data_IF_239016996030
#
_entry.id   IF_239016996030
#
_cell.length_a   1.000
_cell.length_b   1.000
_cell.length_c   1.000
_cell.angle_alpha   90.00
_cell.angle_beta   90.00
_cell.angle_gamma   90.00
#
_symmetry.space_group_name_H-M   'P 1'
#
loop_
_entity.id
_entity.type
_entity.pdbx_description
1 polymer ?
#
# COMPACT_ATOMS: atom_id res chain seq x y z
N UNK A 1 -9.97 -32.73 -26.81
CA UNK A 1 -9.64 -31.83 -28.17
C UNK A 1 -10.70 -30.54 -27.37
N UNK A 2 -9.87 -29.98 -26.36
CA UNK A 2 -10.50 -28.94 -25.59
C UNK A 2 -10.23 -27.43 -26.37
N UNK A 3 -11.50 -26.74 -26.72
CA UNK A 3 -10.42 -25.51 -27.73
C UNK A 3 -10.36 -24.25 -26.44
N UNK A 4 -9.31 -24.08 -26.77
CA UNK A 4 -8.27 -22.69 -26.46
C UNK A 4 -9.03 -21.28 -26.80
N UNK A 5 -9.89 -20.66 -25.85
CA UNK A 5 -10.41 -19.95 -25.97
C UNK A 5 -9.47 -18.60 -25.36
N UNK A 6 -8.63 -18.24 -25.94
CA UNK A 6 -7.67 -17.08 -25.63
C UNK A 6 -8.20 -16.06 -26.33
N UNK A 7 -9.35 -15.21 -25.24
CA UNK A 7 -9.23 -13.86 -25.58
C UNK A 7 -8.34 -13.12 -25.44
N UNK A 8 -7.85 -12.22 -26.97
CA UNK A 8 -6.79 -11.46 -26.57
C UNK A 8 -7.44 -10.03 -26.73
N UNK A 9 -7.75 -9.27 -25.33
CA UNK A 9 -8.47 -8.26 -24.99
C UNK A 9 -7.28 -6.93 -25.09
N UNK A 10 -6.99 -6.14 -26.37
CA UNK A 10 -6.37 -5.01 -26.33
C UNK A 10 -6.86 -4.23 -25.31
N UNK A 11 -6.16 -3.35 -24.63
CA UNK A 11 -6.52 -2.64 -23.82
C UNK A 11 -7.17 -1.02 -24.77
N UNK A 12 -7.62 -0.25 -25.37
CA UNK A 12 -7.70 0.73 -25.04
C UNK A 12 -8.17 1.80 -24.80
N UNK A 13 -6.43 2.60 -24.09
CA UNK A 13 -6.77 3.39 -23.66
C UNK A 13 -7.55 4.95 -24.17
N UNK A 14 -8.31 5.71 -24.22
CA UNK A 14 -9.03 6.53 -24.49
C UNK A 14 -8.29 7.56 -24.40
N UNK A 15 -7.54 8.35 -24.92
CA UNK A 15 -6.72 9.67 -24.77
C UNK A 15 -7.16 10.67 -24.58
N UNK A 16 -7.94 11.21 -23.99
CA UNK A 16 -8.90 12.45 -23.37
C UNK A 16 -7.78 13.59 -23.89
N UNK A 17 -7.52 13.76 -25.18
CA UNK A 17 -7.22 14.84 -25.60
C UNK A 17 -7.57 16.53 -24.75
N UNK A 18 -7.59 16.91 -23.59
CA UNK A 18 -7.34 18.39 -23.23
C UNK A 18 -7.08 19.25 -23.76
N UNK A 19 -7.51 20.38 -24.66
CA UNK A 19 -7.09 21.43 -25.18
C UNK A 19 -6.60 22.44 -24.27
N UNK A 20 -5.25 23.47 -24.37
CA UNK A 20 -5.42 24.11 -23.61
C UNK A 20 -5.79 25.53 -23.93
N UNK A 21 -6.85 25.63 -22.97
CA UNK A 21 -7.30 27.18 -23.14
C UNK A 21 -6.53 28.07 -22.33
N UNK A 22 -5.62 28.77 -23.42
CA UNK A 22 -4.96 30.51 -22.64
C UNK A 22 -6.26 31.11 -22.21
N UNK A 23 -6.59 32.03 -21.22
CA UNK A 23 -6.70 32.76 -21.14
C UNK A 23 -6.20 33.68 -20.03
N UNK A 24 -5.35 34.83 -20.85
CA UNK A 24 -4.83 36.25 -20.76
C UNK A 24 -5.81 36.82 -19.64
N UNK A 25 -5.04 37.59 -18.01
CA UNK A 25 -5.05 39.04 -17.56
C UNK A 25 -6.25 39.60 -17.72
N UNK A 26 -6.28 39.74 -15.73
CA UNK A 26 -6.75 41.69 -15.53
C UNK A 26 -6.27 41.56 -14.47
N UNK A 27 -5.36 42.63 -13.97
CA UNK A 27 -4.99 43.03 -12.51
C UNK A 27 -6.19 44.34 -12.02
N UNK A 28 -6.59 43.98 -11.17
CA UNK A 28 -6.90 45.57 -10.31
C UNK A 28 -7.93 45.01 -9.27
N UNK A 29 -7.84 45.35 -8.07
CA UNK A 29 -7.15 46.62 -7.17
C UNK A 29 -8.28 47.15 -6.16
N UNK A 30 -7.91 46.98 -5.23
CA UNK A 30 -7.64 47.67 -3.79
C UNK A 30 -9.82 47.97 -3.28
N UNK A 31 -10.20 47.47 -2.01
CA UNK A 31 -9.88 48.34 -0.99
C UNK A 31 -11.07 48.03 -0.08
N UNK A 32 -10.56 47.82 1.23
CA UNK A 32 -10.74 48.73 2.64
C UNK A 32 -12.31 48.16 3.09
N UNK A 33 -12.24 48.19 4.62
CA UNK A 33 -12.82 48.43 5.61
C UNK A 33 -14.13 47.48 5.87
N UNK A 34 -13.88 47.30 6.90
CA UNK A 34 -13.88 47.67 8.86
C UNK A 34 -15.43 47.79 9.45
N UNK A 35 -15.43 46.94 10.64
CA UNK A 35 -16.46 46.89 11.56
C UNK A 35 -17.57 46.24 11.90
N UNK A 36 -17.00 45.61 13.10
CA UNK A 36 -17.13 45.80 14.28
C UNK A 36 -18.71 45.14 14.83
N UNK A 37 -18.81 44.36 15.80
CA UNK A 37 -19.28 44.27 17.19
C UNK A 37 -20.51 43.31 17.66
N UNK A 38 -20.40 43.01 19.06
CA UNK A 38 -21.61 42.62 19.28
C UNK A 38 -22.72 41.47 19.39
N UNK A 39 -22.66 40.39 19.76
CA UNK A 39 -22.56 40.64 21.65
C UNK A 39 -23.95 39.65 22.08
N UNK A 40 -23.13 38.96 23.68
CA UNK A 40 -23.95 38.41 24.21
C UNK A 40 -24.68 37.24 23.95
N UNK A 41 -24.38 35.91 24.57
CA UNK A 41 -24.11 35.81 26.50
C UNK A 41 -25.50 35.42 26.70
N UNK A 42 -25.60 34.01 27.02
CA UNK A 42 -26.29 33.71 27.89
C UNK A 42 -25.98 32.30 28.59
N UNK A 43 -25.97 32.39 29.98
CA UNK A 43 -26.00 31.07 30.89
C UNK A 43 -27.07 30.36 31.17
N UNK A 44 -27.21 29.56 32.24
CA UNK A 44 -27.91 28.31 32.20
C UNK A 44 -27.58 26.85 32.83
N UNK A 45 -26.76 26.48 33.71
CA UNK A 45 -27.32 25.93 34.91
C UNK A 45 -28.25 25.12 35.39
N UNK A 46 -27.90 23.98 35.94
CA UNK A 46 -29.19 23.31 36.27
C UNK A 46 -28.91 21.63 36.21
N UNK A 47 -27.90 20.87 36.86
CA UNK A 47 -28.52 20.54 37.95
C UNK A 47 -29.01 19.12 38.02
N UNK A 48 -29.09 17.73 38.14
CA UNK A 48 -28.85 16.85 39.27
C UNK A 48 -29.89 15.59 39.10
N UNK A 49 -30.06 14.42 40.00
CA UNK A 49 -30.14 13.37 40.07
C UNK A 49 -29.85 12.11 39.32
N UNK A 50 -29.07 11.60 40.84
CA UNK A 50 -28.61 10.37 40.95
C UNK A 50 -30.00 9.34 41.20
N UNK A 51 -29.68 8.19 41.34
CA UNK A 51 -30.71 7.29 41.02
C UNK A 51 -30.63 5.56 41.16
N UNK A 52 -30.00 4.97 42.11
CA UNK A 52 -29.64 3.92 42.50
C UNK A 52 -30.43 2.88 42.30
N UNK A 53 -30.00 1.41 42.35
CA UNK A 53 -30.64 0.12 42.63
C UNK A 53 -31.98 -0.28 41.99
N UNK A 54 -31.65 -1.75 41.46
CA UNK A 54 -32.59 -2.70 41.62
C UNK A 54 -32.02 -4.19 40.86
N UNK A 55 -31.60 -4.84 41.59
CA UNK A 55 -31.34 -6.37 41.27
C UNK A 55 -32.65 -7.20 41.07
N UNK A 56 -32.82 -8.17 40.42
CA UNK A 56 -33.78 -8.85 39.66
C UNK A 56 -33.62 -10.17 38.86
N UNK A 57 -33.02 -11.67 39.63
CA UNK A 57 -32.91 -12.88 39.09
C UNK A 57 -34.50 -13.16 38.33
N UNK A 58 -33.72 -14.05 37.40
CA UNK A 58 -34.60 -15.48 37.09
C UNK A 58 -35.41 -15.55 36.16
N UNK A 59 -35.88 -16.08 35.18
CA UNK A 59 -36.66 -16.76 34.04
C UNK A 59 -36.34 -17.33 33.08
N UNK A 60 -35.85 -18.85 33.07
CA UNK A 60 -35.91 -20.10 31.94
C UNK A 60 -36.76 -19.43 31.26
N UNK A 61 -36.59 -20.02 29.92
CA UNK A 61 -38.28 -19.70 28.75
C UNK A 61 -37.55 -20.23 27.87
N UNK A 62 -37.94 -21.88 27.43
CA UNK A 62 -37.45 -22.47 26.44
C UNK A 62 -38.10 -22.06 25.52
N UNK A 63 -37.94 -21.51 24.04
CA UNK A 63 -38.31 -20.94 23.22
C UNK A 63 -37.85 -21.31 21.87
N UNK A 64 -38.11 -22.89 20.99
CA UNK A 64 -38.09 -23.09 19.82
C UNK A 64 -38.92 -22.29 18.87
N UNK A 65 -37.75 -21.53 18.44
CA UNK A 65 -38.37 -20.67 17.10
C UNK A 65 -37.54 -21.09 15.65
N UNK A 66 -37.78 -21.92 15.18
CA UNK A 66 -37.27 -21.78 13.36
C UNK A 66 -37.27 -21.49 12.98
N UNK A 67 -36.66 -20.09 12.62
CA UNK A 67 -36.57 -19.14 11.55
C UNK A 67 -35.15 -19.40 11.05
N UNK A 68 -34.49 -19.84 9.98
CA UNK A 68 -33.96 -19.75 9.52
C UNK A 68 -33.22 -18.14 9.11
N UNK A 69 -32.30 -17.64 9.89
CA UNK A 69 -31.30 -16.07 9.44
C UNK A 69 -29.99 -17.34 8.75
N UNK A 70 -29.87 -17.28 7.38
CA UNK A 70 -28.59 -17.32 6.88
C UNK A 70 -27.82 -16.64 8.07
N UNK A 71 -26.47 -17.85 8.10
CA UNK A 71 -25.48 -17.49 9.34
C UNK A 71 -24.60 -16.40 8.81
N UNK A 72 -24.41 -15.21 9.84
CA UNK A 72 -23.66 -14.65 8.95
C UNK A 72 -22.10 -14.94 8.75
N UNK A 73 -21.56 -14.69 8.05
CA UNK A 73 -20.16 -15.65 8.05
C UNK A 73 -19.45 -14.59 8.71
N UNK A 74 -19.59 -13.79 9.22
CA UNK A 74 -18.87 -13.12 10.30
C UNK A 74 -18.95 -13.71 11.98
N UNK A 75 -17.30 -13.82 12.04
CA UNK A 75 -17.04 -14.73 13.13
C UNK A 75 -16.99 -13.64 14.15
N UNK A 76 -16.91 -14.31 15.71
CA UNK A 76 -16.11 -13.64 16.84
C UNK A 76 -14.68 -13.85 16.51
N UNK A 77 -14.51 -12.37 16.57
CA UNK A 77 -12.54 -12.03 16.35
C UNK A 77 -11.47 -13.16 17.09
N UNK A 78 -12.44 -13.57 18.38
CA UNK A 78 -11.50 -14.26 19.40
C UNK A 78 -11.30 -15.94 18.37
N UNK A 79 -12.26 -16.09 17.27
CA UNK A 79 -11.54 -17.84 16.37
C UNK A 79 -11.21 -17.47 15.35
N UNK A 80 -10.16 -16.54 15.23
CA UNK A 80 -9.48 -15.89 14.23
C UNK A 80 -8.17 -16.54 14.41
N UNK A 81 -7.47 -17.73 13.30
CA UNK A 81 -6.46 -18.22 13.60
C UNK A 81 -5.49 -17.43 12.38
N UNK A 82 -4.28 -16.81 12.04
CA UNK A 82 -3.36 -16.36 11.70
C UNK A 82 -2.88 -17.43 10.09
N UNK A 83 -3.09 -18.64 10.77
CA UNK A 83 -2.18 -19.60 10.09
C UNK A 83 -3.16 -20.80 9.43
N UNK A 84 -4.53 -20.44 9.80
CA UNK A 84 -5.70 -21.02 8.73
C UNK A 84 -6.69 -20.30 8.98
N UNK A 85 -6.88 -18.88 8.45
CA UNK A 85 -8.30 -17.96 8.41
C UNK A 85 -9.39 -18.49 8.61
N UNK A 86 -9.43 -19.60 6.82
CA UNK A 86 -11.21 -20.62 7.01
C UNK A 86 -11.84 -19.27 5.78
N UNK A 87 -11.20 -18.28 5.08
CA UNK A 87 -11.71 -17.53 4.58
C UNK A 87 -12.88 -17.94 3.57
N UNK A 88 -13.01 -19.79 2.96
CA UNK A 88 -14.11 -19.75 2.38
C UNK A 88 -15.44 -20.21 3.38
N UNK A 89 -15.27 -20.23 4.07
CA UNK A 89 -16.47 -20.06 5.67
C UNK A 89 -16.29 -18.97 6.27
N UNK A 90 -15.44 -17.88 6.67
CA UNK A 90 -15.14 -17.08 7.82
C UNK A 90 -15.25 -15.80 7.21
N UNK A 91 -15.44 -14.76 7.49
CA UNK A 91 -15.35 -12.94 7.35
C UNK A 91 -14.82 -12.86 8.99
N UNK A 92 -13.83 -11.61 9.36
CA UNK A 92 -13.69 -10.90 10.35
C UNK A 92 -13.58 -9.68 10.11
N UNK A 93 -13.80 -9.00 11.29
CA UNK A 93 -13.78 -7.78 12.00
C UNK A 93 -12.28 -7.30 11.30
N UNK A 94 -11.69 -6.00 11.21
CA UNK A 94 -10.55 -5.51 10.78
C UNK A 94 -9.68 -5.82 11.79
N UNK A 95 -10.25 -5.17 13.16
CA UNK A 95 -9.70 -5.87 14.50
C UNK A 95 -8.92 -6.76 14.74
N UNK A 96 -9.71 -7.90 14.57
CA UNK A 96 -9.53 -9.51 14.64
C UNK A 96 -7.66 -9.55 13.75
N UNK A 97 -7.98 -8.84 12.57
CA UNK A 97 -6.45 -8.87 11.28
C UNK A 97 -5.65 -8.03 12.66
N UNK A 98 -5.52 -7.42 12.88
CA UNK A 98 -4.69 -6.59 13.44
C UNK A 98 -4.66 -7.07 15.10
N UNK A 99 -5.51 -7.58 15.59
CA UNK A 99 -5.19 -8.06 16.82
C UNK A 99 -4.57 -9.67 16.88
N UNK A 100 -4.37 -10.32 16.29
CA UNK A 100 -3.70 -11.45 15.69
C UNK A 100 -2.32 -11.33 14.36
N UNK A 101 -1.99 -10.21 14.41
CA UNK A 101 -0.66 -9.58 13.93
C UNK A 101 -0.42 -10.70 12.65
N UNK A 102 -2.19 -10.62 12.01
CA UNK A 102 -2.04 -10.91 10.42
C UNK A 102 -1.56 -9.83 9.46
N UNK A 103 -1.73 -8.65 9.98
CA UNK A 103 -1.77 -7.44 8.98
C UNK A 103 0.12 -7.88 7.78
N UNK A 104 1.07 -8.68 8.62
CA UNK A 104 2.04 -8.70 7.66
C UNK A 104 2.74 -10.01 7.71
N UNK A 105 3.95 -10.48 6.81
CA UNK A 105 4.15 -11.37 6.86
C UNK A 105 5.61 -11.79 7.91
N UNK A 106 5.90 -12.56 8.56
CA UNK A 106 6.73 -13.46 9.17
C UNK A 106 8.35 -13.16 8.47
N UNK A 107 9.30 -13.88 9.35
CA UNK A 107 10.53 -14.00 9.01
C UNK A 107 10.37 -14.88 8.50
N UNK A 108 10.04 -15.76 8.60
CA UNK A 108 9.61 -17.35 8.10
C UNK A 108 9.09 -17.35 6.30
N UNK A 109 8.36 -16.94 6.32
CA UNK A 109 7.70 -16.18 4.57
C UNK A 109 8.65 -15.14 3.87
N UNK A 110 9.34 -14.58 4.27
CA UNK A 110 10.59 -13.57 4.02
C UNK A 110 11.68 -15.01 3.37
N UNK A 111 12.26 -15.93 4.17
CA UNK A 111 13.43 -16.91 4.10
C UNK A 111 12.69 -17.19 3.02
N UNK A 112 11.33 -18.11 3.07
CA UNK A 112 10.52 -18.91 1.78
C UNK A 112 10.46 -18.16 0.44
N UNK A 113 10.77 -17.18 0.37
CA UNK A 113 10.59 -16.27 -0.62
C UNK A 113 11.78 -16.38 -1.16
N UNK A 114 12.96 -16.09 -0.34
CA UNK A 114 14.46 -15.85 -0.80
C UNK A 114 14.83 -17.82 -0.83
N UNK A 115 14.29 -18.12 -0.76
CA UNK A 115 14.44 -19.92 -1.04
C UNK A 115 13.52 -20.52 -2.13
N UNK A 116 12.78 -19.46 -3.01
CA UNK A 116 12.08 -20.17 -4.32
C UNK A 116 13.30 -20.58 -4.82
N UNK A 117 12.95 -21.89 -5.89
CA UNK A 117 14.12 -22.29 -7.10
C UNK A 117 13.44 -21.39 -8.13
N UNK A 118 14.23 -20.18 -8.39
CA UNK A 118 13.66 -19.80 -9.54
C UNK A 118 15.33 -19.23 -10.82
N UNK A 119 15.04 -20.24 -11.72
CA UNK A 119 16.57 -19.78 -12.80
C UNK A 119 16.26 -18.07 -13.48
N UNK A 120 15.02 -18.28 -13.48
CA UNK A 120 15.03 -16.68 -14.41
C UNK A 120 14.09 -15.71 -14.15
N UNK A 121 13.85 -14.26 -14.34
CA UNK A 121 13.09 -13.19 -14.20
C UNK A 121 11.88 -13.95 -14.15
N UNK A 122 10.75 -14.07 -13.67
CA UNK A 122 9.22 -14.53 -14.31
C UNK A 122 8.67 -14.12 -15.20
N UNK A 123 8.95 -12.46 -15.03
CA UNK A 123 8.41 -11.33 -16.01
C UNK A 123 9.31 -9.98 -16.44
N UNK A 124 9.58 -9.33 -17.62
CA UNK A 124 10.22 -8.30 -17.65
C UNK A 124 11.72 -8.69 -18.10
N UNK A 125 12.55 -7.63 -17.61
CA UNK A 125 14.25 -7.87 -17.58
C UNK A 125 14.62 -8.08 -16.75
N UNK A 126 15.96 -9.05 -16.55
CA UNK A 126 16.73 -9.03 -15.70
C UNK A 126 17.43 -7.69 -15.15
N UNK A 127 18.37 -8.15 -13.83
CA UNK A 127 18.65 -6.85 -13.00
C UNK A 127 19.97 -6.39 -14.38
N UNK A 128 20.25 -4.83 -14.58
CA UNK A 128 21.01 -4.34 -15.14
C UNK A 128 22.66 -4.31 -14.61
N UNK A 129 23.24 -4.95 -15.55
CA UNK A 129 24.69 -4.95 -15.15
C UNK A 129 25.56 -3.39 -14.83
N UNK A 130 26.32 -2.93 -14.16
CA UNK A 130 27.07 -1.90 -14.15
C UNK A 130 27.34 -1.72 -15.71
N UNK A 131 27.86 -0.65 -15.93
CA UNK A 131 28.44 -0.06 -17.30
C UNK A 131 30.20 -0.92 -17.20
N UNK A 132 30.93 -1.09 -18.23
CA UNK A 132 32.07 -1.52 -18.24
C UNK A 132 33.03 -0.97 -18.58
N UNK A 133 32.59 0.31 -19.15
CA UNK A 133 33.76 1.45 -19.21
C UNK A 133 33.26 2.63 -18.34
N UNK A 134 34.32 2.52 -17.40
CA UNK A 134 34.15 3.35 -16.00
C UNK A 134 33.92 4.88 -16.01
N UNK A 135 34.30 5.35 -17.36
CA UNK A 135 34.10 6.65 -18.34
C UNK A 135 32.26 6.43 -17.88
N UNK A 136 31.28 5.65 -18.06
CA UNK A 136 29.67 6.07 -17.98
C UNK A 136 29.59 5.61 -16.39
N UNK A 137 30.14 5.14 -15.55
CA UNK A 137 29.92 5.31 -14.11
C UNK A 137 29.77 6.50 -13.93
N UNK A 138 28.55 7.14 -12.69
CA UNK A 138 28.10 8.43 -12.18
C UNK A 138 28.67 8.63 -11.17
N UNK A 139 29.26 9.37 -10.38
CA UNK A 139 29.70 9.86 -9.16
C UNK A 139 28.93 10.94 -9.06
N UNK A 140 27.62 11.18 -8.44
CA UNK A 140 26.84 11.84 -8.37
C UNK A 140 27.01 12.96 -7.35
N UNK A 141 27.22 14.24 -7.22
CA UNK A 141 27.18 15.39 -6.17
C UNK A 141 26.01 16.50 -6.31
N UNK A 142 24.67 16.78 -5.72
CA UNK A 142 24.84 15.67 -4.28
C UNK A 142 24.09 14.59 -4.74
N UNK A 143 23.89 13.66 -4.05
CA UNK A 143 23.58 11.87 -3.70
C UNK A 143 21.73 12.43 -3.89
N UNK A 144 20.82 12.10 -4.45
CA UNK A 144 19.64 12.20 -4.03
C UNK A 144 18.87 11.02 -3.91
N UNK A 145 18.26 11.27 -2.96
CA UNK A 145 17.12 10.01 -2.30
C UNK A 145 15.33 10.38 -2.75
N UNK A 146 14.92 9.32 -3.18
CA UNK A 146 13.56 9.64 -4.00
C UNK A 146 12.80 8.43 -2.49
N UNK A 147 11.61 8.74 -1.84
CA UNK A 147 10.69 7.56 -1.99
C UNK A 147 9.41 7.62 -2.42
N UNK A 148 8.93 6.65 -2.18
CA UNK A 148 7.37 6.51 -2.33
C UNK A 148 6.13 7.82 -1.59
N UNK A 149 5.62 7.69 -2.40
CA UNK A 149 4.86 8.76 -2.05
C UNK A 149 3.91 8.64 -0.45
N UNK A 150 4.26 9.10 0.08
CA UNK A 150 3.53 9.34 1.75
C UNK A 150 2.04 9.77 1.79
N UNK A 151 1.54 9.42 2.53
CA UNK A 151 0.41 10.04 3.06
C UNK A 151 0.64 11.53 4.33
N UNK A 152 1.70 11.66 4.71
CA UNK A 152 2.11 12.54 5.67
C UNK A 152 2.39 13.86 4.67
N UNK A 153 2.08 15.33 5.50
CA UNK A 153 2.75 16.46 5.19
C UNK A 153 4.15 16.03 4.71
N UNK A 154 4.43 17.12 3.56
CA UNK A 154 6.25 17.48 2.94
C UNK A 154 7.27 17.15 4.18
N UNK A 155 6.45 18.32 5.39
CA UNK A 155 7.76 18.82 6.03
C UNK A 155 7.66 17.96 7.14
N UNK A 156 6.57 17.12 7.57
CA UNK A 156 6.81 15.93 8.73
C UNK A 156 7.94 15.04 7.97
N UNK A 157 7.12 14.89 6.86
CA UNK A 157 8.37 13.55 6.43
C UNK A 157 9.76 13.97 6.16
N UNK A 158 10.07 15.65 5.60
CA UNK A 158 11.08 15.41 5.76
C UNK A 158 11.93 15.35 6.92
N UNK A 159 11.26 15.61 8.20
CA UNK A 159 12.22 15.88 9.40
C UNK A 159 12.35 13.44 9.98
N UNK A 160 11.16 13.54 9.67
CA UNK A 160 11.54 11.50 9.64
C UNK A 160 12.85 11.29 8.96
N UNK A 161 12.63 11.66 7.52
CA UNK A 161 14.01 11.06 6.52
C UNK A 161 15.24 11.42 7.39
N UNK A 162 15.11 12.25 7.69
CA UNK A 162 16.34 13.42 8.12
C UNK A 162 17.70 12.28 8.96
N UNK A 163 17.17 11.20 9.61
CA UNK A 163 18.58 10.79 10.12
C UNK A 163 18.74 9.42 9.37
N UNK A 164 18.49 9.12 7.91
CA UNK A 164 18.60 8.81 7.06
C UNK A 164 19.68 9.25 5.80
N UNK A 165 18.94 10.75 5.96
CA UNK A 165 20.04 11.47 5.09
C UNK A 165 21.28 11.71 5.62
N UNK A 166 21.27 11.89 7.10
CA UNK A 166 22.42 12.12 7.59
C UNK A 166 23.30 10.74 8.12
N UNK A 167 22.53 9.66 8.04
CA UNK A 167 23.82 8.39 7.66
C UNK A 167 24.10 8.31 5.84
N UNK A 168 23.20 8.33 5.35
CA UNK A 168 23.86 8.41 3.63
C UNK A 168 25.29 9.51 4.01
N UNK A 169 24.85 11.05 4.58
CA UNK A 169 26.10 11.63 3.90
C UNK A 169 27.69 11.47 5.11
N UNK A 170 27.45 10.86 5.84
CA UNK A 170 28.20 10.16 6.99
C UNK A 170 29.03 8.60 6.01
N UNK A 171 28.44 8.09 5.65
CA UNK A 171 29.00 6.49 4.74
C UNK A 171 29.63 7.14 3.19
N UNK A 172 29.40 8.16 2.75
CA UNK A 172 29.47 8.23 1.42
C UNK A 172 30.55 9.74 1.15
N UNK A 173 29.76 10.53 2.17
CA UNK A 173 31.22 12.09 2.36
C UNK A 173 30.52 12.76 1.54
N UNK A 174 29.19 12.94 0.98
CA UNK A 174 28.14 13.27 -0.04
C UNK A 174 27.40 14.49 0.35
N UNK A 175 27.25 15.18 -0.19
CA UNK A 175 25.46 16.13 0.02
C UNK A 175 24.75 15.05 -0.56
N UNK A 176 24.09 14.60 0.98
CA UNK A 176 22.45 13.77 0.66
C UNK A 176 21.34 14.80 0.51
N UNK A 177 20.23 14.91 -0.45
CA UNK A 177 19.30 15.48 -0.95
C UNK A 177 18.07 14.53 -0.80
N UNK A 178 16.69 15.02 -0.24
CA UNK A 178 15.54 14.19 -0.64
C UNK A 178 14.70 14.79 -1.62
N UNK A 179 14.25 13.81 -2.59
CA UNK A 179 13.46 14.59 -3.71
C UNK A 179 11.78 14.39 -3.74
N UNK A 180 11.05 14.65 -2.98
CA UNK A 180 9.60 14.63 -2.70
C UNK A 180 9.11 14.73 -3.95
N UNK A 181 8.04 12.90 -4.03
CA UNK A 181 6.96 13.27 -5.16
C UNK A 181 5.49 12.58 -4.88
N UNK A 182 5.02 12.98 -5.68
CA UNK A 182 3.47 13.01 -5.54
C UNK A 182 2.68 11.55 -6.28
N UNK A 183 3.62 10.56 -6.77
CA UNK A 183 3.00 9.53 -7.29
C UNK A 183 4.45 8.83 -7.42
N UNK A 184 3.35 7.28 -7.59
CA UNK A 184 4.39 5.73 -7.71
C UNK A 184 5.31 6.01 -8.85
N UNK A 185 4.60 6.56 -10.16
CA UNK A 185 5.27 6.66 -11.36
C UNK A 185 6.17 8.17 -11.60
N UNK A 186 6.05 8.93 -10.45
CA UNK A 186 6.72 10.28 -10.28
C UNK A 186 8.58 9.70 -9.54
N UNK A 187 7.92 8.65 -8.63
CA UNK A 187 9.14 7.98 -8.26
C UNK A 187 10.09 7.24 -9.06
N UNK A 188 9.82 6.46 -10.11
CA UNK A 188 10.22 5.78 -11.10
C UNK A 188 10.57 7.12 -12.18
N UNK A 189 9.71 7.93 -12.68
CA UNK A 189 10.81 8.85 -13.17
C UNK A 189 11.82 9.98 -13.06
N UNK A 190 11.77 9.40 -11.66
CA UNK A 190 12.99 10.64 -10.94
C UNK A 190 14.65 9.70 -10.88
N UNK A 191 14.18 8.80 -10.77
CA UNK A 191 15.24 7.58 -11.04
C UNK A 191 15.47 7.32 -12.43
N UNK A 192 15.08 6.93 -13.81
CA UNK A 192 15.04 6.97 -14.61
C UNK A 192 15.84 8.60 -15.25
N UNK A 193 15.09 10.06 -14.64
CA UNK A 193 15.74 10.92 -15.80
C UNK A 193 17.01 11.19 -15.04
N UNK A 194 17.70 10.52 -13.59
CA UNK A 194 18.87 10.89 -13.06
C UNK A 194 18.82 12.04 -12.10
N UNK A 195 17.66 12.24 -11.77
CA UNK A 195 17.16 13.43 -10.70
C UNK A 195 17.49 12.68 -9.29
N UNK A 196 16.85 11.33 -8.75
CA UNK A 196 17.09 10.57 -7.86
C UNK A 196 18.38 9.16 -8.08
N UNK A 197 18.83 9.27 -7.36
CA UNK A 197 20.08 7.90 -7.11
C UNK A 197 19.80 6.97 -6.73
N UNK A 198 19.32 7.08 -5.15
CA UNK A 198 19.20 6.16 -4.62
C UNK A 198 17.17 6.24 -4.42
N UNK A 199 16.71 5.70 -4.15
CA UNK A 199 14.99 5.28 -3.68
C UNK A 199 14.56 4.11 -3.22
N UNK A 200 13.82 4.40 -2.42
CA UNK A 200 12.27 3.47 -1.81
C UNK A 200 11.46 3.46 -3.00
N UNK A 201 10.90 2.42 -3.91
CA UNK A 201 10.25 2.31 -4.64
C UNK A 201 8.94 1.10 -4.20
N UNK A 202 7.53 1.67 -3.86
CA UNK A 202 6.74 0.60 -4.08
C UNK A 202 6.53 -0.56 -4.66
N UNK A 203 6.37 -1.69 -4.13
CA UNK A 203 6.06 -3.23 -4.23
C UNK A 203 6.09 -3.69 -5.72
N UNK A 204 4.79 -2.90 -6.45
CA UNK A 204 4.40 -3.36 -7.24
C UNK A 204 5.16 -2.30 -8.78
N UNK A 205 5.71 -1.24 -8.18
CA UNK A 205 6.65 -0.39 -8.99
C UNK A 205 7.86 -0.84 -9.31
N UNK A 206 8.52 -1.84 -8.36
CA UNK A 206 9.36 -2.20 -8.55
C UNK A 206 10.19 -3.05 -9.63
N UNK A 207 9.29 -3.39 -10.68
CA UNK A 207 9.70 -4.23 -11.77
C UNK A 207 9.31 -2.95 -12.84
N UNK A 208 8.37 -1.71 -12.89
CA UNK A 208 8.81 -0.94 -13.51
C UNK A 208 10.60 -0.17 -13.77
N UNK A 209 10.18 -0.01 -12.11
CA UNK A 209 11.61 0.71 -11.79
C UNK A 209 13.09 0.15 -12.55
N UNK A 210 12.36 -1.43 -12.62
CA UNK A 210 14.27 -2.54 -13.22
C UNK A 210 13.90 -2.22 -14.66
N UNK A 211 12.81 -2.19 -15.34
CA UNK A 211 12.64 -2.19 -16.88
C UNK A 211 13.04 -0.59 -17.29
N UNK A 212 12.44 0.30 -16.57
CA UNK A 212 12.26 1.38 -17.09
C UNK A 212 13.67 2.47 -16.53
N UNK A 213 13.82 2.55 -15.52
CA UNK A 213 15.00 3.28 -15.01
C UNK A 213 16.46 2.77 -14.61
N UNK A 214 16.59 1.19 -14.64
CA UNK A 214 17.43 0.37 -14.72
C UNK A 214 17.78 0.83 -13.48
N UNK A 215 17.18 0.05 -12.66
CA UNK A 215 17.70 0.37 -10.64
C UNK A 215 17.96 -1.29 -10.34
N UNK A 216 18.24 -1.01 -9.26
CA UNK A 216 19.11 -2.31 -8.51
C UNK A 216 18.27 -2.64 -7.43
N UNK A 217 17.46 -3.00 -7.02
CA UNK A 217 16.86 -3.51 -5.73
C UNK A 217 17.86 -4.10 -4.71
N UNK A 218 18.12 -3.93 -3.27
CA UNK A 218 19.18 -4.32 -2.90
C UNK A 218 18.50 -4.91 -1.04
N UNK A 219 17.49 -4.06 -0.91
CA UNK A 219 17.45 -4.03 0.59
C UNK A 219 15.56 -3.73 0.94
N UNK A 220 15.16 -4.70 1.87
CA UNK A 220 13.22 -4.38 2.11
C UNK A 220 13.67 -4.29 3.98
N UNK A 221 12.94 -3.63 4.21
CA UNK A 221 12.68 -3.05 5.64
C UNK A 221 12.13 -4.82 6.52
N UNK A 222 12.47 -4.42 7.70
CA UNK A 222 12.18 -5.60 8.58
C UNK A 222 11.67 -5.02 10.14
N UNK A 223 10.43 -5.44 10.62
CA UNK A 223 10.27 -4.62 11.77
C UNK A 223 11.30 -5.18 13.12
N UNK A 224 11.37 -4.84 14.42
CA UNK A 224 12.02 -5.34 15.58
C UNK A 224 11.53 -6.36 16.01
N UNK A 225 10.36 -7.00 15.86
CA UNK A 225 9.75 -8.33 15.80
C UNK A 225 9.73 -8.95 15.24
N UNK A 226 10.42 -9.05 14.00
CA UNK A 226 10.79 -10.22 12.35
C UNK A 226 9.45 -10.11 11.66
N UNK A 227 8.36 -9.03 11.99
CA UNK A 227 7.11 -9.14 11.03
C UNK A 227 7.85 -7.98 9.91
N UNK A 228 7.79 -8.28 8.79
CA UNK A 228 7.73 -7.49 6.87
C UNK A 228 6.70 -7.35 6.33
N UNK A 229 6.67 -6.93 5.26
CA UNK A 229 5.59 -6.48 4.41
C UNK A 229 4.49 -5.84 4.66
N UNK A 230 3.02 -6.73 3.55
CA UNK A 230 1.84 -6.75 4.03
C UNK A 230 0.86 -7.57 3.04
N UNK A 231 -0.07 -7.40 3.18
CA UNK A 231 -1.07 -8.18 2.63
C UNK A 231 -2.10 -7.64 1.53
N UNK A 232 -2.33 -8.15 0.87
CA UNK A 232 -3.82 -7.54 0.24
C UNK A 232 -4.98 -8.02 1.09
N UNK A 233 -5.94 -7.30 1.42
CA UNK A 233 -7.11 -7.77 2.08
C UNK A 233 -8.42 -7.20 0.79
N UNK A 234 -8.97 -7.89 0.99
CA UNK A 234 -10.47 -7.26 0.64
C UNK A 234 -11.31 -6.98 1.41
N UNK A 235 -11.74 -5.80 1.35
CA UNK A 235 -12.73 -5.33 2.48
C UNK A 235 -14.28 -4.74 2.17
N UNK A 236 -14.99 -4.80 2.96
CA UNK A 236 -16.48 -4.48 2.80
C UNK A 236 -16.54 -3.60 4.37
N UNK A 237 -17.68 -2.80 4.08
CA UNK A 237 -18.02 -2.39 5.60
C UNK A 237 -18.89 -3.51 6.43
N UNK A 238 -18.55 -3.62 7.78
CA UNK A 238 -19.51 -4.26 8.76
C UNK A 238 -20.79 -4.18 8.79
N UNK A 239 -21.43 -3.59 8.23
CA UNK A 239 -22.59 -3.08 8.20
C UNK A 239 -23.27 -4.08 6.50
N UNK A 240 -22.60 -4.00 6.01
CA UNK A 240 -23.17 -4.98 4.15
C UNK A 240 -22.55 -6.34 4.24
N UNK A 241 -23.97 -6.71 5.24
CA UNK A 241 -24.70 -8.20 5.56
C UNK A 241 -23.87 -9.20 4.17
N UNK A 242 -24.43 -8.83 3.07
CA UNK A 242 -24.66 -9.47 1.60
C UNK A 242 -23.57 -9.90 1.00
N UNK A 243 -22.18 -9.01 1.65
CA UNK A 243 -21.12 -8.79 1.57
C UNK A 243 -20.38 -10.03 1.70
N UNK A 244 -20.21 -11.59 1.08
CA UNK A 244 -19.56 -12.38 2.10
C UNK A 244 -17.81 -12.84 1.43
N UNK A 245 -17.58 -12.55 0.54
CA UNK A 245 -16.93 -13.24 -0.47
C UNK A 245 -16.52 -12.31 -1.49
N UNK A 246 -15.03 -12.20 -1.74
CA UNK A 246 -14.87 -11.72 -3.68
C UNK A 246 -16.12 -12.29 -4.47
N UNK A 247 -16.02 -13.15 -4.61
CA UNK A 247 -16.95 -13.55 -5.37
C UNK A 247 -18.52 -12.71 -5.62
N UNK A 248 -18.93 -12.11 -4.51
CA UNK A 248 -20.22 -10.99 -4.83
C UNK A 248 -19.71 -9.59 -4.74
N UNK A 249 -18.72 -9.25 -5.58
CA UNK A 249 -17.95 -7.86 -5.63
C UNK A 249 -18.76 -7.53 -7.01
N UNK A 250 -18.93 -8.32 -7.65
CA UNK A 250 -19.44 -8.51 -9.55
C UNK A 250 -20.77 -7.20 -8.80
N UNK A 251 -21.73 -7.60 -7.90
CA UNK A 251 -22.77 -6.99 -7.86
C UNK A 251 -23.31 -5.68 -6.96
N UNK A 252 -21.80 -5.21 -7.06
CA UNK A 252 -21.57 -3.97 -5.73
C UNK A 252 -20.44 -2.72 -6.54
N UNK A 253 -20.63 -1.80 -6.10
CA UNK A 253 -19.62 -0.61 -6.29
C UNK A 253 -18.37 -1.29 -5.77
N UNK A 254 -16.90 -1.29 -6.51
CA UNK A 254 -15.91 -1.76 -6.56
C UNK A 254 -15.22 -0.87 -6.82
N UNK A 255 -14.25 -0.47 -5.71
CA UNK A 255 -12.80 0.49 -5.60
C UNK A 255 -11.48 -0.10 -5.74
N UNK A 256 -10.99 0.28 -6.87
CA UNK A 256 -8.95 -0.32 -6.52
C UNK A 256 -8.78 1.16 -6.51
N UNK A 257 -7.44 1.04 -6.09
CA UNK A 257 -6.51 1.99 -5.47
C UNK A 257 -5.90 2.68 -6.75
N UNK A 258 -4.75 2.06 -7.54
CA UNK A 258 -3.84 2.93 -8.40
C UNK A 258 -3.57 1.56 -9.63
N UNK A 259 -3.50 2.46 -10.97
CA UNK A 259 -3.15 1.03 -11.74
C UNK A 259 -1.97 0.12 -11.68
N UNK A 260 -0.57 0.74 -10.80
CA UNK A 260 0.64 0.51 -10.74
C UNK A 260 0.83 -0.49 -9.28
N UNK A 261 -0.64 -0.11 -8.59
CA UNK A 261 -0.62 -0.58 -7.07
C UNK A 261 -0.38 -2.06 -7.33
N UNK A 262 0.23 -2.49 -6.11
CA UNK A 262 0.22 -4.12 -6.13
C UNK A 262 -1.27 -4.42 -5.37
N UNK A 263 -1.25 -4.47 -4.13
CA UNK A 263 -2.28 -4.71 -3.48
C UNK A 263 -3.80 -3.88 -3.87
N UNK A 264 -3.75 -2.83 -4.74
CA UNK A 264 -4.78 -2.94 -4.98
C UNK A 264 -5.92 -2.59 -5.93
N UNK A 265 -4.56 -3.08 -6.77
CA UNK A 265 -4.83 -3.10 -8.15
C UNK A 265 -4.65 -4.59 -9.44
N UNK A 266 -3.09 -4.91 -8.92
CA UNK A 266 -2.38 -5.96 -9.88
C UNK A 266 -2.46 -7.38 -9.36
N UNK A 267 -2.43 -7.20 -7.86
CA UNK A 267 -2.60 -8.78 -7.02
C UNK A 267 -4.09 -8.81 -7.47
N UNK A 268 -5.09 -8.09 -6.75
CA UNK A 268 -6.51 -8.39 -6.92
C UNK A 268 -7.11 -8.82 -8.28
N UNK A 269 -6.51 -7.80 -9.76
CA UNK A 269 -6.76 -8.16 -10.64
C UNK A 269 -6.19 -9.96 -11.42
N UNK A 270 -5.29 -9.98 -10.76
CA UNK A 270 -4.81 -11.90 -10.99
C UNK A 270 -5.58 -13.05 -9.64
N UNK A 271 -5.31 -12.40 -8.46
CA UNK A 271 -6.23 -13.53 -7.49
C UNK A 271 -7.44 -13.37 -7.46
N UNK A 272 -8.15 -12.70 -7.55
CA UNK A 272 -9.43 -12.54 -8.04
C UNK A 272 -10.11 -13.93 -8.64
N UNK A 273 -9.59 -13.47 -9.83
CA UNK A 273 -9.74 -14.38 -11.05
C UNK A 273 -9.37 -15.67 -10.47
N UNK A 274 -7.79 -16.15 -10.33
CA UNK A 274 -7.32 -17.57 -9.65
C UNK A 274 -8.23 -18.54 -8.47
N UNK A 275 -8.77 -16.89 -7.66
CA UNK A 275 -9.63 -17.43 -6.47
C UNK A 275 -10.70 -18.08 -6.29
N UNK A 276 -11.35 -16.94 -7.30
CA UNK A 276 -12.84 -16.80 -6.94
C UNK A 276 -13.70 -16.53 -8.22
N UNK A 277 -13.15 -16.56 -9.55
CA UNK A 277 -13.28 -17.00 -10.64
C UNK A 277 -14.15 -15.21 -11.06
N UNK A 278 -13.46 -14.35 -10.63
CA UNK A 278 -14.26 -12.48 -10.70
C UNK A 278 -12.55 -11.91 -11.35
N UNK A 279 -13.07 -11.49 -12.74
CA UNK A 279 -11.88 -10.74 -13.34
C UNK A 279 -12.35 -9.15 -13.14
N UNK A 280 -11.74 -8.39 -12.79
CA UNK A 280 -11.86 -6.93 -12.63
C UNK A 280 -12.03 -6.77 -14.10
N UNK A 281 -12.28 -5.14 -14.42
CA UNK A 281 -12.77 -4.78 -15.98
C UNK A 281 -14.12 -5.85 -16.15
N UNK A 282 -14.17 -6.94 -16.50
CA UNK A 282 -15.04 -7.96 -16.83
C UNK A 282 -16.18 -8.36 -15.97
N UNK A 283 -16.34 -8.22 -14.93
CA UNK A 283 -17.19 -8.62 -14.22
C UNK A 283 -17.50 -7.47 -13.29
N UNK A 284 -16.70 -6.78 -13.09
CA UNK A 284 -17.30 -5.62 -12.86
C UNK A 284 -16.10 -4.01 -13.29
N UNK A 285 -16.97 -2.85 -12.96
CA UNK A 285 -16.39 -1.84 -13.78
C UNK A 285 -15.05 -1.68 -12.55
N UNK A 286 -14.02 -1.61 -13.08
CA UNK A 286 -12.66 -1.14 -11.81
C UNK A 286 -13.17 0.67 -11.86
N UNK A 287 -13.20 1.27 -10.81
CA UNK A 287 -13.36 3.06 -10.44
C UNK A 287 -11.62 3.22 -9.76
N UNK A 288 -11.36 3.64 -10.16
CA UNK A 288 -9.67 4.57 -9.19
C UNK A 288 -9.84 4.92 -8.28
N UNK A 289 -10.01 4.97 -7.37
CA UNK A 289 -9.89 5.98 -5.84
C UNK A 289 -8.83 6.97 -6.25
N UNK A 290 -7.19 6.20 -6.65
CA UNK A 290 -6.40 7.45 -6.65
C UNK A 290 -5.41 6.76 -5.40
N UNK A 291 -5.59 6.07 -4.56
CA UNK A 291 -4.92 5.78 -3.47
C UNK A 291 -5.35 4.78 -2.18
N UNK A 292 -4.96 4.33 -1.26
CA UNK A 292 -5.52 3.66 -0.04
C UNK A 292 -6.48 4.06 0.45
N UNK A 293 -6.11 5.13 0.86
CA UNK A 293 -6.55 5.75 2.13
C UNK A 293 -8.19 6.59 1.52
N UNK A 294 -8.30 7.17 0.04
CA UNK A 294 -9.23 7.25 -0.51
C UNK A 294 -10.15 6.06 -0.62
N UNK A 295 -9.59 4.75 -1.12
CA UNK A 295 -10.31 3.37 -0.89
C UNK A 295 -10.97 3.12 0.56
N UNK A 296 -9.99 3.31 1.19
CA UNK A 296 -10.36 2.92 2.89
C UNK A 296 -11.85 4.16 3.21
N UNK A 297 -11.21 5.14 3.17
CA UNK A 297 -12.47 6.50 3.44
C UNK A 297 -13.91 6.18 2.47
N UNK A 298 -13.47 6.18 1.42
CA UNK A 298 -14.76 5.73 0.32
C UNK A 298 -15.43 4.86 0.84
N UNK A 299 -15.10 3.51 0.97
CA UNK A 299 -16.07 2.10 1.92
C UNK A 299 -16.47 3.01 3.27
N UNK A 300 -15.66 3.57 3.66
CA UNK A 300 -16.38 4.12 5.39
C UNK A 300 -17.42 4.64 5.00
N UNK A 301 -17.73 5.98 4.18
CA UNK A 301 -18.37 6.43 4.40
C UNK A 301 -19.46 6.38 3.31
N UNK A 302 -19.45 5.46 2.46
CA UNK A 302 -20.29 4.75 1.53
C UNK A 302 -20.29 4.76 0.36
N UNK A 303 -19.40 5.95 -0.51
CA UNK A 303 -18.75 6.23 -1.74
C UNK A 303 -19.05 4.71 -2.36
N UNK A 304 -18.13 4.00 -1.98
CA UNK A 304 -17.64 2.04 -2.40
C UNK A 304 -18.47 1.70 -1.52
N UNK A 305 -18.75 0.30 -2.05
CA UNK A 305 -18.95 -0.89 -1.37
C UNK A 305 -18.20 -1.79 -0.56
N UNK A 306 -17.04 -1.99 -1.69
CA UNK A 306 -16.66 -2.89 -1.26
C UNK A 306 -14.96 -3.00 -2.09
N UNK A 307 -13.81 -3.22 -1.79
CA UNK A 307 -12.43 -3.06 -2.24
C UNK A 307 -11.26 -3.86 -2.41
N UNK A 308 -10.34 -4.26 -2.36
CA UNK A 308 -8.86 -4.27 -2.02
C UNK A 308 -7.97 -3.17 -1.47
N UNK A 309 -7.15 -3.51 -0.39
CA UNK A 309 -6.32 -2.84 0.01
C UNK A 309 -5.43 -3.14 0.58
N UNK A 310 -4.39 -2.30 0.61
CA UNK A 310 -2.98 -2.98 1.80
C UNK A 310 -3.20 -2.67 3.05
N UNK A 311 -3.23 -3.73 3.59
CA UNK A 311 -3.26 -4.20 4.94
C UNK A 311 -2.85 -3.04 5.88
N UNK A 312 -1.26 -2.86 5.54
CA UNK A 312 -0.62 -1.86 6.21
C UNK A 312 -0.99 -0.25 6.00
N UNK A 313 -1.55 -0.50 4.98
CA UNK A 313 -2.30 1.18 4.67
C UNK A 313 -3.08 1.46 5.52
N UNK A 314 -4.31 0.76 5.53
CA UNK A 314 -5.26 0.57 6.34
C UNK A 314 -5.47 0.87 7.76
N UNK A 315 -4.35 -0.27 8.22
CA UNK A 315 -3.86 0.22 10.23
C UNK A 315 -3.53 1.63 10.02
N UNK A 316 -2.48 2.17 9.06
CA UNK A 316 -1.90 3.42 9.42
C UNK A 316 -2.94 4.48 9.29
N UNK A 317 -3.66 4.12 8.52
CA UNK A 317 -5.18 5.25 8.48
C UNK A 317 -5.86 4.92 9.51
N UNK A 318 -6.37 3.71 9.91
CA UNK A 318 -7.41 3.98 11.42
C UNK A 318 -6.72 4.88 12.12
N UNK A 319 -5.31 4.52 12.50
CA UNK A 319 -4.82 4.70 13.34
C UNK A 319 -3.93 6.05 13.31
N UNK A 320 -4.29 6.92 12.47
CA UNK A 320 -4.26 8.42 12.37
C UNK A 320 -5.20 9.17 12.46
N UNK A 321 -6.39 8.65 12.91
CA UNK A 321 -7.78 9.08 12.34
C UNK A 321 -8.70 8.72 13.51
N UNK A 322 -9.36 9.72 14.02
CA UNK A 322 -10.89 9.54 14.89
C UNK A 322 -12.14 9.29 14.44
N UNK A 323 -12.23 9.72 12.94
CA UNK A 323 -13.65 9.51 12.49
C UNK A 323 -13.54 8.19 12.16
N UNK A 324 -12.59 7.18 11.98
CA UNK A 324 -12.52 5.88 11.71
C UNK A 324 -12.68 4.80 12.41
N UNK A 325 -13.24 3.70 12.53
CA UNK A 325 -12.68 2.40 13.18
C UNK A 325 -12.21 1.16 13.02
N UNK A 326 -11.32 0.26 13.43
CA UNK A 326 -10.93 -0.88 13.00
C UNK A 326 -12.51 -1.45 12.72
N UNK A 327 -13.70 -1.39 13.79
CA UNK A 327 -14.57 -2.16 13.74
C UNK A 327 -15.67 -1.69 12.85
N UNK A 328 -15.30 -0.65 12.16
CA UNK A 328 -15.82 -0.10 10.51
C UNK A 328 -16.16 -1.29 9.25
N UNK A 329 -15.03 -1.71 9.09
CA UNK A 329 -14.19 -2.85 8.55
C UNK A 329 -14.31 -3.97 8.59
N UNK A 330 -15.23 -5.25 7.86
CA UNK A 330 -15.09 -6.81 7.56
C UNK A 330 -13.90 -7.17 6.46
N UNK A 331 -13.32 -8.07 7.07
CA UNK A 331 -12.32 -8.47 5.77
C UNK A 331 -13.14 -9.72 5.32
N UNK A 332 -13.49 -9.78 4.19
CA UNK A 332 -13.72 -11.29 3.47
C UNK A 332 -12.95 -12.00 2.23
N UNK A 333 -11.53 -11.46 2.63
CA UNK A 333 -10.15 -12.35 2.24
C UNK A 333 -8.71 -11.89 2.60
N UNK A 334 -7.79 -12.38 2.50
CA UNK A 334 -6.15 -11.93 2.92
C UNK A 334 -5.61 -12.87 1.78
N UNK A 335 -4.35 -12.30 1.52
CA UNK A 335 -3.43 -13.03 0.48
C UNK A 335 -2.54 -13.31 1.17
N UNK A 336 -1.57 -14.31 1.10
CA UNK A 336 0.03 -14.14 1.64
C UNK A 336 0.55 -12.76 1.37
N UNK A 337 1.81 -12.88 2.50
CA UNK A 337 1.88 -11.35 2.58
C UNK A 337 3.07 -11.37 1.03
N UNK A 338 3.20 -10.21 0.88
CA UNK A 338 3.44 -9.89 -0.16
C UNK A 338 4.83 -8.78 0.70
N UNK A 339 6.47 -8.70 -0.14
CA UNK A 339 7.57 -8.50 0.56
C UNK A 339 7.18 -6.29 0.21
N UNK A 340 7.87 -5.87 1.27
CA UNK A 340 7.61 -4.34 1.12
C UNK A 340 8.45 -3.63 0.23
N UNK A 341 7.94 -2.36 -0.07
CA UNK A 341 8.66 -1.81 -1.34
C UNK A 341 10.41 -1.76 -0.93
N UNK A 342 11.27 -2.03 -1.87
CA UNK A 342 12.83 -2.15 -1.28
C UNK A 342 13.47 -0.96 -1.72
N UNK A 343 14.67 -1.46 -1.21
CA UNK A 343 15.70 -0.40 -1.46
C UNK A 343 16.52 -0.43 -2.63
N UNK A 344 16.04 0.84 -3.37
CA UNK A 344 17.02 0.82 -4.91
C UNK A 344 18.43 1.61 -4.84
N UNK A 345 18.82 1.49 -5.74
CA UNK A 345 20.06 2.12 -6.34
C UNK A 345 20.20 2.15 -7.83
N UNK A 346 20.71 3.21 -8.62
CA UNK A 346 20.80 3.28 -10.10
C UNK A 346 21.77 2.10 -10.33
N UNK A 347 21.56 1.61 -11.81
CA UNK A 347 22.58 0.80 -11.60
C UNK A 347 23.76 1.38 -12.22
N UNK A 348 24.13 2.43 -12.76
CA UNK A 348 25.57 3.01 -13.19
C UNK A 348 26.29 3.71 -12.43
N UNK A 349 25.89 3.68 -10.82
CA UNK A 349 27.15 4.81 -10.02
C UNK A 349 28.00 3.92 -9.62
N UNK A 350 29.20 4.33 -8.82
CA UNK A 350 30.29 4.19 -9.11
C UNK A 350 30.49 3.21 -7.69
N UNK A 351 31.09 1.85 -7.82
CA UNK A 351 30.95 0.82 -7.21
C UNK A 351 31.78 0.82 -5.57
N UNK A 352 32.52 1.55 -5.24
CA UNK A 352 32.67 2.27 -4.07
C UNK A 352 31.51 3.12 -3.62
N UNK A 353 30.75 3.76 -4.15
CA UNK A 353 29.64 4.67 -3.69
C UNK A 353 28.35 3.73 -3.13
N UNK A 354 28.08 2.42 -4.31
CA UNK A 354 27.05 1.53 -3.78
C UNK A 354 27.26 0.98 -3.00
N UNK A 355 28.46 0.34 -2.62
CA UNK A 355 28.70 -0.32 -1.27
C UNK A 355 29.03 0.46 -0.22
N UNK A 356 29.25 1.79 -0.24
CA UNK A 356 28.78 3.05 1.12
C UNK A 356 27.34 2.74 1.43
N UNK A 357 26.34 2.93 0.60
CA UNK A 357 25.00 3.48 0.01
C UNK A 357 24.30 1.61 0.64
N UNK A 358 24.74 0.69 0.27
CA UNK A 358 24.33 -0.60 1.17
C UNK A 358 24.52 -0.91 1.84
N UNK A 359 26.03 -0.01 2.70
CA UNK A 359 25.74 -0.12 4.15
C UNK A 359 25.04 0.34 5.23
N UNK A 360 24.46 1.25 4.62
CA UNK A 360 23.28 2.81 5.27
C UNK A 360 22.50 1.86 6.07
N UNK A 361 22.05 0.42 4.83
CA UNK A 361 20.46 -0.01 5.39
C UNK A 361 21.08 -0.98 5.86
N UNK A 362 22.19 -1.60 5.43
CA UNK A 362 22.16 -3.38 5.50
C UNK A 362 22.95 -3.57 7.14
N UNK A 363 24.01 -2.46 7.56
CA UNK A 363 24.94 -2.54 8.52
C UNK A 363 24.32 -2.21 9.52
N UNK A 364 23.44 -0.79 9.49
CA UNK A 364 23.03 -0.27 10.65
C UNK A 364 21.81 -0.95 11.38
N UNK A 365 22.18 -0.77 13.03
CA UNK A 365 20.78 -1.07 13.63
C UNK A 365 20.07 0.15 13.77
N UNK A 366 18.90 0.31 13.08
CA UNK A 366 17.76 1.32 13.27
C UNK A 366 16.89 1.57 14.42
N UNK A 367 16.99 0.48 15.28
CA UNK A 367 16.37 0.07 16.33
C UNK A 367 15.96 1.32 17.47
N UNK A 368 15.22 2.06 17.83
CA UNK A 368 14.92 2.91 18.70
C UNK A 368 15.56 4.55 17.95
N UNK A 369 15.52 4.80 16.74
CA UNK A 369 15.81 5.64 15.76
C UNK A 369 14.57 6.59 15.40
N UNK A 370 14.77 7.83 15.07
CA UNK A 370 13.24 8.46 14.39
C UNK A 370 13.22 7.73 13.09
N UNK A 371 14.24 7.11 12.31
CA UNK A 371 13.81 6.26 10.96
C UNK A 371 13.10 4.84 11.32
N UNK A 372 12.63 4.41 12.46
CA UNK A 372 11.84 3.49 12.63
C UNK A 372 10.97 3.80 12.89
N UNK A 373 10.94 4.71 14.11
CA UNK A 373 9.56 5.68 14.66
C UNK A 373 8.65 6.08 13.12
N UNK A 374 9.31 6.49 11.73
CA UNK A 374 8.71 6.91 10.80
C UNK A 374 8.24 5.84 10.22
N UNK A 375 9.38 4.64 10.03
CA UNK A 375 8.69 3.69 9.00
C UNK A 375 8.56 2.46 9.37
N UNK A 376 8.64 2.08 10.30
CA UNK A 376 8.70 0.98 10.85
C UNK A 376 9.72 -0.07 11.16
N UNK A 377 10.72 -0.07 10.81
CA UNK A 377 11.31 -0.57 10.22
C UNK A 377 12.96 -0.55 11.06
N UNK A 378 13.48 -2.06 11.50
CA UNK A 378 14.51 -1.76 13.21
C UNK A 378 15.59 -2.19 12.14
N UNK A 379 15.41 -3.02 10.93
CA UNK A 379 16.21 -3.68 10.50
C UNK A 379 15.71 -3.70 8.95
N UNK A 380 17.35 -4.20 8.20
CA UNK A 380 16.92 -4.20 7.00
C UNK A 380 18.03 -5.74 6.18
N UNK A 381 17.16 -6.21 5.32
CA UNK A 381 17.73 -7.31 4.92
C UNK A 381 18.01 -7.32 3.34
N UNK A 382 19.73 -8.22 2.99
CA UNK A 382 19.49 -8.46 1.72
C UNK A 382 18.41 -8.83 0.87
N UNK A 383 18.51 -8.73 -0.50
CA UNK A 383 17.27 -9.83 -1.10
C UNK A 383 17.61 -9.76 -2.37
N UNK A 384 17.15 -10.77 -2.60
CA UNK A 384 17.63 -10.86 -4.50
C UNK A 384 16.45 -10.87 -5.26
N UNK A 385 16.09 -9.98 -6.01
CA UNK A 385 14.74 -9.13 -6.85
C UNK A 385 14.14 -10.60 -7.72
N UNK A 386 14.74 -11.40 -8.53
CA UNK A 386 13.99 -12.61 -8.76
C UNK A 386 13.63 -13.51 -8.12
N UNK A 387 14.16 -13.55 -7.11
CA UNK A 387 13.21 -14.59 -5.85
C UNK A 387 12.17 -13.78 -4.89
N UNK A 388 12.91 -12.82 -4.51
CA UNK A 388 11.33 -11.68 -3.38
C UNK A 388 10.36 -11.36 -4.09
N UNK A 389 10.85 -10.83 -5.49
CA UNK A 389 9.63 -10.42 -5.93
C UNK A 389 9.38 -11.16 -7.37
N UNK A 390 9.62 -12.82 -7.43
CA UNK A 390 8.57 -14.31 -8.11
C UNK A 390 7.38 -13.46 -8.15
N UNK A 391 6.32 -13.38 -7.18
CA UNK A 391 5.13 -14.03 -6.96
C UNK A 391 4.61 -12.81 -7.78
N UNK A 392 5.40 -11.19 -7.11
CA UNK A 392 4.64 -9.70 -8.03
C UNK A 392 5.37 -9.80 -9.65
N UNK A 393 6.19 -10.58 -9.63
CA UNK A 393 6.28 -10.66 -11.38
C UNK A 393 5.57 -11.88 -11.92
N UNK A 394 4.67 -13.30 -11.55
CA UNK A 394 4.01 -13.99 -11.98
C UNK A 394 2.61 -13.16 -11.62
N UNK A 395 1.88 -12.45 -11.01
CA UNK A 395 0.88 -11.75 -10.75
C UNK A 395 1.13 -10.79 -12.56
N UNK A 396 2.58 -9.91 -12.29
CA UNK A 396 2.46 -9.02 -13.39
C UNK A 396 2.81 -9.76 -14.77
N UNK A 397 2.63 -10.85 -15.08
CA UNK A 397 3.02 -11.48 -16.46
C UNK A 397 1.63 -12.44 -16.27
N UNK A 398 0.58 -12.26 -15.51
CA UNK A 398 -0.62 -13.05 -15.52
C UNK A 398 -1.44 -11.78 -15.90
N UNK A 399 -1.54 -10.61 -15.69
CA UNK A 399 -2.34 -9.72 -15.99
C UNK A 399 -1.37 -8.81 -17.68
N UNK A 400 -0.50 -9.28 -18.26
CA UNK A 400 0.07 -8.88 -19.48
C UNK A 400 0.51 -7.27 -19.25
N UNK A 401 0.79 -7.15 -17.90
CA UNK A 401 1.55 -5.91 -17.65
C UNK A 401 2.82 -5.73 -19.00
N UNK A 402 2.85 -4.40 -19.46
CA UNK A 402 3.79 -4.18 -20.05
C UNK A 402 4.62 -2.99 -19.51
N UNK A 403 5.83 -2.73 -19.32
CA UNK A 403 6.60 -1.95 -18.42
C UNK A 403 7.08 -0.66 -19.47
N UNK A 404 5.66 0.22 -20.11
CA UNK A 404 5.77 1.14 -20.57
C UNK A 404 5.37 2.50 -19.39
N UNK A 405 6.27 3.67 -19.32
CA UNK A 405 5.20 4.97 -18.53
C UNK A 405 4.40 5.30 -18.69
N UNK A 406 3.08 4.87 -19.63
CA UNK A 406 2.30 5.13 -19.66
C UNK A 406 1.27 4.21 -19.02
N UNK A 407 1.95 3.02 -18.49
CA UNK A 407 1.32 2.20 -17.38
C UNK A 407 1.41 2.35 -16.07
N UNK A 408 1.87 3.38 -15.65
CA UNK A 408 2.48 3.32 -14.28
C UNK A 408 1.01 4.41 -13.76
#
# INVERSE_FOLDING_TARGET
MVEDHKSRRKFLILGGATGAAALAGCVGGSDDSNSDEAGAGLEGNGNGGNGNGGNGNGGNGDGNGNGGSGDSMLRDDSEFDPNDPGWEENNYRLSAIVENDYIRGRTEDLEAMGEQDVDEVAHGNPLPEPPEDESELVDPEPLVFVDQPGEEGEAQYQDNVQPLLDRLEEATGKTVQWEPVSSYAATVEALRSGRAHIGNVSTGTTAFAVNLADVIPFAAGVQADGQFGYRLLAITRTDMDEIQSVADFPDYNVTHTEPASNSGHQAPSALFDQYFDVTPDEDFEVEFSGGHDQSAIGIAVGDYDCGPICSTCIEDLVNSRDDIDFEDYKVVWGSNPFPPGPIVHRYDLEPGLVEDIKSVWLDTDWAGTGYEESTGYADFVEIEYKRHWNDILVIQRYNEVEYESGNL
#
